data_IF_523803327908
#
_entry.id   IF_523803327908
#
_cell.length_a   1.000
_cell.length_b   1.000
_cell.length_c   1.000
_cell.angle_alpha   90.00
_cell.angle_beta   90.00
_cell.angle_gamma   90.00
#
_symmetry.space_group_name_H-M   'P 1'
#
loop_
_entity.id
_entity.type
_entity.pdbx_description
1 polymer ?
#
# COMPACT_ATOMS: atom_id res chain seq x y z
N UNK A 1 -2.64 -0.92 5.50
CA UNK A 1 -1.21 -0.90 5.33
C UNK A 1 -0.62 -2.85 5.32
N UNK A 2 0.24 -3.24 4.80
CA UNK A 2 0.77 -4.53 5.37
C UNK A 2 2.33 -4.13 5.10
N UNK A 3 3.23 -4.95 5.79
CA UNK A 3 4.29 -5.62 5.55
C UNK A 3 4.76 -7.30 5.06
N UNK A 4 5.95 -7.36 4.70
CA UNK A 4 6.71 -8.59 3.91
C UNK A 4 8.10 -8.15 4.52
N UNK A 5 8.51 -9.22 5.52
CA UNK A 5 9.96 -9.66 5.58
C UNK A 5 10.26 -11.11 4.95
N UNK A 6 11.44 -10.97 4.55
CA UNK A 6 12.17 -12.12 4.33
C UNK A 6 13.74 -12.48 4.73
N UNK A 7 13.86 -13.35 5.45
CA UNK A 7 14.89 -13.24 5.76
C UNK A 7 15.44 -12.48 7.15
N UNK A 8 14.72 -11.71 7.86
CA UNK A 8 15.03 -10.50 8.47
C UNK A 8 14.82 -8.89 7.82
N UNK A 9 14.77 -8.90 6.39
CA UNK A 9 14.83 -8.05 5.58
C UNK A 9 13.50 -7.77 5.21
N UNK A 10 13.10 -6.30 5.06
CA UNK A 10 11.78 -5.78 4.94
C UNK A 10 12.05 -5.79 3.01
N UNK A 11 10.98 -6.86 2.45
CA UNK A 11 10.43 -6.55 1.14
C UNK A 11 9.92 -5.42 1.05
N UNK A 12 8.14 -5.37 1.66
CA UNK A 12 7.50 -3.99 1.32
C UNK A 12 7.34 -3.91 2.77
N UNK A 13 7.28 -2.35 2.75
CA UNK A 13 7.31 -1.77 4.24
C UNK A 13 6.59 -0.96 4.39
N UNK A 14 6.15 0.37 5.21
CA UNK A 14 5.58 1.43 5.39
C UNK A 14 6.80 2.38 5.20
N UNK A 15 6.83 4.08 4.97
CA UNK A 15 8.06 4.14 4.82
C UNK A 15 8.35 5.13 6.31
N UNK A 16 7.98 4.69 7.42
CA UNK A 16 8.27 5.06 8.57
C UNK A 16 7.59 6.11 9.06
N UNK A 17 8.14 6.80 10.43
CA UNK A 17 7.25 7.68 11.10
C UNK A 17 8.48 9.28 11.86
N UNK A 18 8.59 10.32 11.01
CA UNK A 18 8.83 11.35 11.02
C UNK A 18 8.71 12.51 12.37
N UNK A 19 9.77 11.83 13.46
CA UNK A 19 9.19 12.22 14.89
C UNK A 19 8.86 13.83 15.36
N UNK A 20 9.39 14.26 14.80
CA UNK A 20 9.59 15.66 14.84
C UNK A 20 7.90 16.50 14.42
N UNK A 21 7.21 16.80 15.53
CA UNK A 21 5.52 17.38 15.33
C UNK A 21 6.26 18.61 14.93
N UNK A 22 6.44 19.48 14.82
CA UNK A 22 6.83 21.00 14.23
C UNK A 22 7.75 20.66 12.79
N UNK A 23 7.52 20.04 12.11
CA UNK A 23 7.97 19.63 11.06
C UNK A 23 7.05 19.51 9.76
N UNK A 24 6.90 19.06 8.92
CA UNK A 24 5.52 19.02 7.76
C UNK A 24 5.90 17.79 7.70
N UNK A 25 6.98 16.92 7.39
CA UNK A 25 7.57 15.72 7.22
C UNK A 25 6.98 14.73 8.25
N UNK A 26 6.63 15.13 9.53
CA UNK A 26 5.59 14.55 10.53
C UNK A 26 4.04 14.53 10.06
N UNK A 27 3.92 15.64 9.23
CA UNK A 27 2.30 14.89 8.64
C UNK A 27 2.20 14.14 7.29
N UNK A 28 3.36 14.37 6.54
CA UNK A 28 3.36 13.66 5.46
C UNK A 28 3.57 11.98 6.06
N UNK A 29 4.07 11.76 7.45
CA UNK A 29 4.55 10.32 7.99
C UNK A 29 3.41 9.95 8.30
N UNK A 30 2.32 10.64 8.15
CA UNK A 30 0.78 10.06 8.63
C UNK A 30 -0.24 9.55 7.97
N UNK A 31 0.02 10.30 6.45
CA UNK A 31 -0.65 9.81 5.31
C UNK A 31 -0.46 8.92 4.69
N UNK A 32 -1.67 8.44 3.84
CA UNK A 32 -1.63 7.36 3.06
C UNK A 32 -0.65 7.06 2.19
N UNK A 33 0.00 8.20 2.14
CA UNK A 33 0.87 8.49 0.73
C UNK A 33 2.67 7.79 1.16
N UNK A 34 2.61 7.75 2.18
CA UNK A 34 3.55 6.81 2.84
C UNK A 34 3.57 5.32 3.47
N UNK A 35 1.84 4.83 3.33
CA UNK A 35 1.55 3.65 3.46
C UNK A 35 1.70 2.60 2.25
N UNK A 36 1.83 1.04 2.76
CA UNK A 36 1.68 0.40 1.29
C UNK A 36 0.14 0.13 1.23
N UNK A 37 -1.04 0.63 0.74
CA UNK A 37 -2.33 1.03 0.61
C UNK A 37 -2.29 1.68 -0.38
N UNK A 38 -4.51 1.81 -0.75
CA UNK A 38 -5.11 2.82 -1.78
C UNK A 38 -4.84 4.35 -1.16
N UNK A 39 -4.18 4.96 -2.19
CA UNK A 39 -4.74 6.44 -2.27
C UNK A 39 -6.01 6.74 -3.13
N UNK A 40 -6.67 7.45 -2.86
CA UNK A 40 -7.56 7.86 -3.94
C UNK A 40 -7.63 9.60 -3.83
N UNK A 41 -7.16 10.44 -5.25
CA UNK A 41 -7.39 11.43 -5.74
C UNK A 41 -6.63 12.73 -4.50
N UNK A 42 -5.40 11.49 -4.22
CA UNK A 42 -4.53 12.30 -3.73
C UNK A 42 -4.70 12.53 -2.18
N UNK A 43 -5.72 11.50 -1.11
CA UNK A 43 -5.97 12.03 -0.39
C UNK A 43 -5.57 10.87 0.61
N UNK A 44 -5.58 10.75 2.06
CA UNK A 44 -5.84 10.01 2.93
C UNK A 44 -6.60 9.59 2.84
N UNK A 45 -6.80 8.53 3.55
CA UNK A 45 -7.86 7.75 3.96
C UNK A 45 -7.85 8.12 5.20
N UNK A 46 -7.44 8.92 5.94
CA UNK A 46 -7.65 9.17 7.21
C UNK A 46 -7.65 10.85 7.56
N UNK A 47 -8.26 11.48 8.68
CA UNK A 47 -8.24 12.52 8.32
C UNK A 47 -7.88 13.41 10.21
N UNK A 48 -6.65 13.60 10.56
CA UNK A 48 -5.90 14.13 11.71
C UNK A 48 -6.43 15.70 12.00
N UNK A 49 -6.62 15.61 13.66
CA UNK A 49 -7.14 16.99 13.63
C UNK A 49 -5.93 18.06 13.54
N UNK A 50 -6.76 19.32 13.22
CA UNK A 50 -6.24 20.64 12.65
C UNK A 50 -5.55 21.05 13.93
N UNK A 51 -5.90 21.17 15.47
CA UNK A 51 -5.11 21.80 16.14
C UNK A 51 -4.28 21.43 17.18
N UNK A 52 -3.16 22.71 17.36
CA UNK A 52 -1.64 22.09 17.84
C UNK A 52 -1.98 20.50 18.67
N UNK A 53 -2.36 20.74 20.10
CA UNK A 53 -2.62 19.71 21.15
C UNK A 53 -3.23 18.50 20.63
N UNK A 54 -3.86 18.64 19.66
CA UNK A 54 -4.19 16.90 19.02
C UNK A 54 -4.38 16.58 17.58
N UNK A 55 -3.17 17.57 17.02
CA UNK A 55 -2.68 17.34 15.61
C UNK A 55 -2.07 15.59 15.47
N UNK A 56 -2.10 14.58 16.27
CA UNK A 56 -1.87 13.13 16.45
C UNK A 56 -3.11 12.41 16.79
N UNK A 57 -4.34 12.63 16.99
CA UNK A 57 -5.60 12.53 17.00
C UNK A 57 -6.15 12.04 15.67
N UNK A 58 -6.86 11.20 14.75
CA UNK A 58 -7.70 11.01 13.94
C UNK A 58 -9.33 11.63 14.24
N UNK A 59 -9.39 12.77 13.14
CA UNK A 59 -10.68 13.10 13.81
C UNK A 59 -11.62 12.94 12.40
N UNK A 60 -11.32 11.74 11.80
CA UNK A 60 -12.04 10.99 11.13
C UNK A 60 -11.17 9.95 9.83
N UNK A 61 -12.40 8.92 9.62
CA UNK A 61 -11.43 7.27 9.02
C UNK A 61 -11.26 6.61 10.08
N UNK A 62 -11.02 5.57 9.08
CA UNK A 62 -10.04 4.15 9.82
C UNK A 62 -11.50 3.26 10.83
N UNK A 63 -12.70 3.38 10.55
CA UNK A 63 -13.59 2.54 11.22
C UNK A 63 -13.00 1.44 10.05
N UNK A 64 -12.81 -0.05 10.95
CA UNK A 64 -13.14 -1.10 10.46
C UNK A 64 -14.06 -2.39 10.12
N UNK A 65 -14.41 -1.99 8.84
CA UNK A 65 -15.83 -2.59 8.17
C UNK A 65 -16.13 -4.13 8.66
N UNK A 66 -14.72 -4.42 7.81
CA UNK A 66 -15.03 -6.22 7.70
C UNK A 66 -13.21 -6.75 8.42
N UNK A 67 -13.51 -7.84 9.10
CA UNK A 67 -11.96 -8.46 8.87
C UNK A 67 -12.35 -9.71 9.22
N UNK A 68 -11.29 -10.63 8.12
CA UNK A 68 -11.33 -11.94 8.21
C UNK A 68 -10.30 -12.53 8.16
N UNK A 69 -9.54 -13.61 9.12
CA UNK A 69 -8.38 -13.95 9.13
C UNK A 69 -8.54 -15.81 8.50
N UNK A 70 -8.15 -16.50 7.72
CA UNK A 70 -8.41 -17.90 7.46
C UNK A 70 -7.23 -18.47 7.46
N UNK A 71 -6.98 -19.64 8.40
CA UNK A 71 -5.46 -20.48 8.32
C UNK A 71 -5.95 -21.71 7.50
N UNK A 72 -5.43 -22.22 6.03
CA UNK A 72 -5.74 -23.74 5.63
C UNK A 72 -3.75 -24.07 5.59
N UNK A 73 -4.45 -25.41 5.41
CA UNK A 73 -3.40 -25.82 4.99
C UNK A 73 -2.59 -25.59 4.06
N UNK A 74 -2.48 -25.34 3.10
CA UNK A 74 -2.28 -24.40 1.96
C UNK A 74 -1.85 -23.21 1.52
N UNK A 75 -2.76 -22.38 2.51
CA UNK A 75 -2.69 -21.17 1.93
C UNK A 75 -2.89 -20.53 3.64
N UNK A 76 -3.01 -19.02 3.99
CA UNK A 76 -3.05 -18.08 5.11
C UNK A 76 -3.77 -16.80 4.17
N UNK A 77 -5.03 -16.86 4.78
CA UNK A 77 -5.32 -14.93 4.18
C UNK A 77 -5.90 -14.34 5.17
N UNK A 78 -5.85 -12.97 5.09
CA UNK A 78 -6.45 -11.95 5.71
C UNK A 78 -7.31 -10.48 4.99
N UNK A 79 -8.25 -10.53 5.14
CA UNK A 79 -9.00 -9.63 4.53
C UNK A 79 -9.41 -8.78 5.41
N UNK A 80 -9.72 -7.51 5.08
CA UNK A 80 -10.05 -6.19 6.04
C UNK A 80 -10.25 -5.22 5.08
N UNK A 81 -11.74 -4.16 5.31
CA UNK A 81 -12.25 -3.06 4.99
C UNK A 81 -12.21 -2.14 5.73
N UNK A 82 -12.40 -0.94 5.02
CA UNK A 82 -12.07 -0.01 6.09
C UNK A 82 -13.47 1.49 5.09
N UNK A 83 -13.85 2.36 6.06
CA UNK A 83 -14.72 3.58 5.55
C UNK A 83 -13.94 4.57 5.57
N UNK A 84 -12.71 4.93 5.07
CA UNK A 84 -12.03 5.97 5.14
C UNK A 84 -12.07 7.02 4.06
N UNK A 85 -12.53 6.64 2.67
CA UNK A 85 -13.21 7.11 1.70
C UNK A 85 -14.46 7.34 1.64
N UNK A 86 -15.36 6.65 2.69
CA UNK A 86 -16.82 6.74 2.14
C UNK A 86 -17.51 7.93 2.38
N UNK A 87 -17.43 8.54 3.57
CA UNK A 87 -17.46 10.05 3.58
C UNK A 87 -17.96 11.20 2.63
N UNK A 88 -16.65 11.15 1.91
CA UNK A 88 -16.03 11.95 0.21
C UNK A 88 -16.64 11.51 -0.50
N UNK A 89 -16.18 10.05 -1.11
CA UNK A 89 -16.20 10.03 -2.37
C UNK A 89 -17.45 8.67 -2.30
N UNK A 90 -18.38 8.18 -0.92
CA UNK A 90 -18.85 6.99 -1.17
C UNK A 90 -18.39 5.62 -1.69
N UNK A 91 -17.18 5.60 -1.09
CA UNK A 91 -16.13 4.69 -1.72
C UNK A 91 -15.85 4.00 -0.16
N UNK A 92 -15.85 2.28 -0.13
CA UNK A 92 -15.30 1.65 0.83
C UNK A 92 -13.63 0.84 0.28
N UNK A 93 -12.63 0.69 0.78
CA UNK A 93 -11.37 0.12 0.54
C UNK A 93 -11.42 -1.39 1.19
N UNK A 94 -11.42 -2.39 0.22
CA UNK A 94 -11.45 -3.66 0.99
C UNK A 94 -9.64 -4.44 0.17
N UNK A 95 -9.08 -4.33 1.38
CA UNK A 95 -7.95 -5.82 0.90
C UNK A 95 -7.91 -6.84 1.36
N UNK A 96 -7.76 -7.64 0.44
CA UNK A 96 -7.71 -9.36 1.17
C UNK A 96 -5.83 -9.56 0.53
N UNK A 97 -5.26 -9.97 1.22
CA UNK A 97 -3.63 -10.90 0.94
C UNK A 97 -4.28 -11.88 1.25
N UNK A 98 -3.32 -13.30 0.33
CA UNK A 98 -3.40 -14.57 0.53
C UNK A 98 -1.55 -14.76 0.37
N UNK A 99 -1.34 -15.78 1.15
CA UNK A 99 0.22 -16.14 1.14
C UNK A 99 -0.14 -17.86 0.91
N UNK A 100 1.03 -18.07 0.01
CA UNK A 100 0.76 -19.55 -0.46
C UNK A 100 2.39 -20.04 -0.18
N UNK A 101 2.60 -20.85 1.39
CA UNK A 101 3.91 -21.02 1.74
C UNK A 101 4.51 -22.05 0.69
N UNK A 102 4.36 -22.81 -0.03
CA UNK A 102 4.98 -23.78 -0.69
C UNK A 102 5.46 -22.69 -1.98
N UNK A 103 4.39 -22.14 -2.61
CA UNK A 103 5.22 -21.07 -4.08
C UNK A 103 6.21 -19.96 -3.02
N UNK A 104 6.43 -19.59 -1.90
CA UNK A 104 6.88 -18.38 -1.16
C UNK A 104 5.95 -17.29 -2.38
N UNK A 105 4.50 -17.11 -2.09
CA UNK A 105 3.77 -16.19 -2.98
C UNK A 105 2.45 -15.65 -2.06
N UNK A 106 2.39 -14.28 -2.36
CA UNK A 106 1.31 -13.73 -1.99
C UNK A 106 0.59 -12.88 -3.41
N UNK A 107 -0.73 -13.50 -2.75
CA UNK A 107 -1.59 -12.52 -3.89
C UNK A 107 -2.41 -11.23 -3.22
N UNK A 108 -2.79 -10.45 -3.59
CA UNK A 108 -3.17 -9.42 -3.52
C UNK A 108 -4.55 -8.68 -4.13
N UNK A 109 -5.99 -8.50 -3.26
CA UNK A 109 -6.92 -8.16 -4.17
C UNK A 109 -6.99 -6.61 -3.34
N UNK A 110 -6.72 -5.01 -3.84
CA UNK A 110 -6.89 -4.21 -3.44
C UNK A 110 -9.08 -4.20 -4.19
N UNK A 111 -10.10 -3.90 -3.37
CA UNK A 111 -11.20 -3.85 -3.82
C UNK A 111 -11.52 -2.75 -3.67
N UNK A 112 -12.22 -1.95 -4.76
CA UNK A 112 -12.15 -0.31 -4.68
C UNK A 112 -14.28 0.03 -4.87
N UNK A 113 -15.04 -0.32 -3.58
CA UNK A 113 -16.48 -1.08 -3.08
C UNK A 113 -17.09 0.67 -3.75
N UNK A 114 -17.75 0.70 -5.08
CA UNK A 114 -18.71 2.01 -4.39
C UNK A 114 -19.88 1.94 -4.22
N UNK A 115 -20.87 2.77 -3.08
CA UNK A 115 -21.85 2.83 -2.70
C UNK A 115 -22.78 3.11 -3.51
N UNK A 116 -22.54 4.62 -4.40
CA UNK A 116 -23.04 5.42 -4.99
C UNK A 116 -22.27 5.23 -6.61
N UNK A 117 -23.44 6.41 -7.43
CA UNK A 117 -22.96 6.20 -8.73
C UNK A 117 -21.30 7.35 -8.48
N UNK A 118 -19.91 6.88 -8.80
CA UNK A 118 -18.61 7.71 -8.93
C UNK A 118 -18.83 8.17 -9.70
N UNK A 119 -17.64 9.51 -9.63
CA UNK A 119 -16.99 9.91 -10.50
C UNK A 119 -16.02 9.50 -11.10
N UNK A 120 -15.29 9.16 -11.95
CA UNK A 120 -13.52 8.71 -12.31
C UNK A 120 -12.77 9.48 -11.27
N UNK A 121 -12.18 8.90 -10.38
CA UNK A 121 -11.81 9.30 -9.59
C UNK A 121 -9.97 9.10 -9.64
N UNK A 122 -9.25 9.45 -9.58
CA UNK A 122 -7.49 8.51 -9.59
C UNK A 122 -7.74 7.80 -8.50
N UNK A 123 -6.96 6.63 -8.58
CA UNK A 123 -6.28 6.05 -7.43
C UNK A 123 -4.95 5.70 -7.84
N UNK A 124 -4.15 5.43 -6.36
CA UNK A 124 -2.91 4.93 -6.47
C UNK A 124 -2.90 3.64 -5.58
N UNK A 125 -2.21 2.99 -5.85
CA UNK A 125 -1.71 1.31 -4.80
C UNK A 125 -0.34 1.54 -4.76
N UNK A 126 -0.12 2.03 -3.75
CA UNK A 126 1.16 1.99 -3.65
C UNK A 126 2.20 0.50 -2.45
N UNK A 127 3.35 0.19 -2.96
CA UNK A 127 4.00 -0.75 -2.37
C UNK A 127 5.76 -0.09 -1.90
N UNK A 128 5.65 0.24 -0.99
CA UNK A 128 7.04 0.91 -0.28
C UNK A 128 7.86 -0.21 -0.19
N UNK A 129 9.16 0.08 -0.62
CA UNK A 129 10.55 -0.57 -0.39
C UNK A 129 11.25 -0.30 0.67
N UNK A 130 11.86 -1.30 1.08
CA UNK A 130 13.02 -0.50 2.17
C UNK A 130 14.22 -0.09 1.42
N UNK A 131 14.81 1.00 1.88
CA UNK A 131 15.82 2.13 0.90
C UNK A 131 17.05 0.68 0.56
N UNK A 132 17.73 0.96 -0.58
CA UNK A 132 18.88 0.11 -0.90
C UNK A 132 18.27 -1.00 -1.74
N UNK A 133 17.39 -1.54 -1.64
CA UNK A 133 16.84 -2.80 -2.76
C UNK A 133 16.84 -1.98 -3.93
N UNK A 134 17.16 -3.47 -4.59
CA UNK A 134 17.40 -2.90 -6.37
C UNK A 134 15.94 -3.54 -7.31
N UNK A 135 15.34 -2.64 -7.47
CA UNK A 135 14.37 -3.17 -8.65
C UNK A 135 14.24 -2.31 -9.89
N UNK A 136 13.76 -3.18 -10.71
CA UNK A 136 13.52 -3.06 -12.59
C UNK A 136 12.76 -3.80 -12.95
N UNK A 137 12.25 -2.72 -13.81
CA UNK A 137 11.07 -3.17 -14.54
C UNK A 137 11.32 -4.28 -15.56
N UNK A 138 10.35 -5.29 -16.50
CA UNK A 138 10.98 -6.14 -17.35
C UNK A 138 10.39 -5.07 -18.54
N UNK A 139 11.34 -5.59 -20.00
CA UNK A 139 11.09 -4.61 -21.36
C UNK A 139 10.07 -4.95 -21.56
N UNK A 140 9.13 -5.75 -21.18
CA UNK A 140 7.63 -5.59 -21.58
C UNK A 140 6.40 -5.04 -20.88
N UNK A 141 7.25 -4.32 -19.65
CA UNK A 141 6.73 -3.99 -18.76
C UNK A 141 5.63 -4.20 -18.26
N UNK A 142 5.17 -5.90 -17.95
CA UNK A 142 4.54 -6.34 -17.29
C UNK A 142 4.95 -6.49 -15.70
N UNK A 143 6.09 -6.85 -15.67
CA UNK A 143 6.92 -7.19 -14.25
C UNK A 143 7.58 -6.41 -13.89
N UNK A 144 8.15 -6.36 -12.10
CA UNK A 144 9.03 -6.17 -11.98
C UNK A 144 9.69 -6.57 -10.69
N UNK A 145 11.06 -6.86 -11.51
CA UNK A 145 12.14 -7.65 -10.88
C UNK A 145 12.66 -6.64 -9.12
N UNK A 146 12.89 -7.37 -8.21
CA UNK A 146 13.29 -7.06 -6.84
C UNK A 146 14.47 -7.85 -6.75
N UNK A 147 15.39 -7.46 -6.15
CA UNK A 147 16.83 -7.56 -5.50
C UNK A 147 16.67 -7.49 -4.41
N UNK A 148 16.36 -8.09 -3.06
CA UNK A 148 16.28 -8.07 -1.71
C UNK A 148 17.82 -8.87 -1.17
N UNK A 149 18.84 -8.13 -1.40
CA UNK A 149 20.48 -8.75 -1.28
C UNK A 149 20.30 -9.94 -1.49
N UNK A 150 20.40 -10.49 -3.00
CA UNK A 150 20.33 -11.37 -3.28
C UNK A 150 19.37 -12.74 -3.63
N UNK A 151 18.14 -12.25 -2.93
CA UNK A 151 16.90 -12.96 -2.90
C UNK A 151 16.40 -12.05 -3.77
N UNK A 152 15.98 -12.69 -5.42
CA UNK A 152 15.09 -12.41 -6.86
C UNK A 152 13.61 -12.53 -5.87
N UNK A 153 13.01 -11.58 -6.10
CA UNK A 153 11.30 -11.43 -6.10
C UNK A 153 10.82 -10.74 -7.11
N UNK A 154 9.50 -11.31 -8.07
CA UNK A 154 9.03 -10.71 -9.18
C UNK A 154 7.86 -10.22 -8.29
N UNK A 155 7.51 -9.04 -8.72
CA UNK A 155 6.02 -8.27 -8.73
C UNK A 155 5.05 -7.82 -9.92
N UNK A 156 3.86 -8.38 -10.01
CA UNK A 156 3.29 -8.05 -11.10
C UNK A 156 1.54 -7.87 -10.55
N UNK A 157 0.84 -7.48 -11.46
CA UNK A 157 -0.35 -6.72 -11.93
C UNK A 157 -1.07 -7.28 -12.64
N UNK A 158 -2.36 -7.28 -12.76
CA UNK A 158 -3.52 -7.22 -13.53
C UNK A 158 -3.73 -6.01 -14.45
N UNK A 159 -2.89 -4.58 -13.82
CA UNK A 159 -3.01 -3.33 -13.95
C UNK A 159 -1.84 -2.89 -15.01
N UNK A 160 -2.04 -2.67 -15.95
CA UNK A 160 -1.15 -2.75 -17.33
C UNK A 160 -0.21 -1.08 -16.91
N UNK A 161 -0.84 -0.10 -15.70
CA UNK A 161 -0.21 1.20 -15.31
C UNK A 161 0.31 0.82 -13.90
N UNK A 162 1.63 0.00 -13.70
CA UNK A 162 2.61 0.41 -13.23
C UNK A 162 3.80 0.85 -13.33
N UNK A 163 4.04 1.45 -12.39
CA UNK A 163 5.74 2.81 -12.25
C UNK A 163 6.70 2.22 -11.08
N UNK A 164 7.74 2.44 -11.35
CA UNK A 164 8.59 3.00 -10.01
C UNK A 164 9.01 4.07 -9.88
N UNK A 165 8.65 4.82 -8.57
CA UNK A 165 8.64 5.92 -8.23
C UNK A 165 9.66 6.48 -6.84
N UNK A 166 9.89 7.44 -7.37
CA UNK A 166 11.30 7.51 -5.66
C UNK A 166 10.04 7.94 -4.53
N UNK A 167 10.74 8.03 -3.51
CA UNK A 167 10.20 8.15 -2.58
C UNK A 167 10.89 8.45 -0.89
N UNK A 168 10.07 8.42 -0.09
CA UNK A 168 11.22 8.84 1.31
C UNK A 168 10.61 7.48 2.16
N UNK A 169 12.16 7.58 2.95
CA UNK A 169 11.91 6.26 4.27
C UNK A 169 12.34 6.82 5.33
N UNK A 170 11.57 7.00 6.71
CA UNK A 170 11.70 7.47 7.75
C UNK A 170 11.80 6.70 8.59
N UNK A 171 12.82 6.15 8.45
CA UNK A 171 13.34 4.79 9.12
C UNK A 171 14.20 5.17 10.65
N UNK A 172 15.27 6.27 10.43
CA UNK A 172 15.75 7.15 11.26
C UNK A 172 14.97 8.03 11.87
N UNK A 173 15.07 7.92 13.22
CA UNK A 173 14.83 9.38 13.99
C UNK A 173 15.43 11.10 13.77
N UNK A 174 13.69 11.40 12.96
CA UNK A 174 13.99 12.93 12.50
C UNK A 174 15.33 12.96 11.14
N UNK A 175 14.90 11.87 10.34
CA UNK A 175 16.24 12.04 9.01
C UNK A 175 15.25 11.21 8.25
N UNK A 176 15.35 11.28 6.87
CA UNK A 176 15.19 10.69 5.91
C UNK A 176 15.91 10.03 4.84
N UNK A 177 15.56 8.77 4.31
CA UNK A 177 16.83 8.57 3.08
C UNK A 177 15.81 8.09 1.76
N UNK A 178 16.37 8.34 0.89
CA UNK A 178 15.66 7.45 -0.60
C UNK A 178 15.05 6.35 -0.95
N UNK A 179 14.30 6.05 -1.23
CA UNK A 179 13.59 4.85 -1.45
C UNK A 179 12.87 4.34 -2.63
N UNK A 180 12.54 3.53 -3.12
CA UNK A 180 11.91 3.58 -4.44
C UNK A 180 10.89 2.62 -3.84
N UNK A 181 9.17 3.34 -5.10
CA UNK A 181 8.08 2.41 -4.54
C UNK A 181 7.53 1.84 -5.60
N UNK A 182 6.58 0.47 -5.83
CA UNK A 182 5.86 0.06 -6.88
C UNK A 182 4.82 0.79 -6.83
N UNK A 183 3.88 1.52 -7.99
CA UNK A 183 3.08 2.01 -7.75
C UNK A 183 2.02 1.66 -9.05
N UNK A 184 0.82 1.12 -8.97
CA UNK A 184 -0.19 0.95 -9.46
C UNK A 184 -1.25 2.09 -9.64
N UNK A 185 -1.50 2.47 -10.57
CA UNK A 185 -2.22 3.99 -11.01
C UNK A 185 -3.10 3.56 -11.95
N UNK A 186 -4.03 3.93 -11.78
CA UNK A 186 -5.21 4.03 -12.81
C UNK A 186 -6.86 5.17 -12.29
N UNK A 187 -7.95 5.04 -12.61
CA UNK A 187 -9.14 5.82 -12.52
C UNK A 187 -9.94 4.81 -11.92
N UNK A 188 -11.08 5.07 -11.16
CA UNK A 188 -12.40 4.49 -10.70
C UNK A 188 -13.07 4.42 -11.55
N UNK A 189 -13.77 3.74 -11.66
CA UNK A 189 -15.55 3.65 -12.60
C UNK A 189 -16.24 3.97 -11.97
N UNK A 190 -17.68 3.75 -12.31
CA UNK A 190 -19.11 3.68 -11.73
C UNK A 190 -19.08 1.97 -11.63
N UNK A 191 -17.96 1.21 -11.74
CA UNK A 191 -18.62 -0.04 -11.02
C UNK A 191 -17.26 -0.52 -9.90
N UNK A 192 -17.89 -1.58 -8.95
CA UNK A 192 -16.85 -1.90 -8.05
C UNK A 192 -15.53 -2.70 -8.79
N UNK A 193 -14.12 -2.13 -8.28
CA UNK A 193 -13.03 -2.60 -9.18
C UNK A 193 -12.17 -3.45 -8.61
N UNK A 194 -11.62 -4.46 -8.73
CA UNK A 194 -10.70 -5.00 -8.28
C UNK A 194 -9.24 -5.25 -8.77
N UNK A 195 -8.33 -4.59 -8.32
CA UNK A 195 -6.99 -4.94 -8.49
C UNK A 195 -6.19 -5.71 -7.90
N UNK A 196 -5.48 -6.48 -8.83
CA UNK A 196 -5.02 -8.09 -8.62
C UNK A 196 -3.51 -7.63 -8.67
N UNK A 197 -2.75 -8.25 -7.50
CA UNK A 197 -1.21 -8.40 -7.70
C UNK A 197 -0.81 -9.31 -7.04
N UNK A 198 0.39 -9.68 -7.40
CA UNK A 198 1.40 -10.95 -6.92
C UNK A 198 2.67 -10.40 -6.52
N UNK A 199 3.38 -10.67 -5.42
CA UNK A 199 4.73 -11.11 -5.47
C UNK A 199 5.27 -12.62 -5.08
N UNK A 200 6.01 -12.64 -5.58
CA UNK A 200 6.50 -14.60 -5.98
C UNK A 200 8.17 -14.43 -5.64
N UNK A 201 8.56 -15.03 -4.65
CA UNK A 201 9.88 -15.45 -4.53
C UNK A 201 10.35 -15.78 -6.18
N UNK A 202 11.44 -15.83 -6.84
CA UNK A 202 12.16 -16.53 -7.81
C UNK A 202 13.29 -17.62 -6.99
N UNK A 203 12.98 -18.47 -7.60
CA UNK A 203 14.33 -19.91 -7.24
C UNK A 203 15.36 -19.68 -7.73
#
# INVERSE_FOLDING_TARGET
>A
SFEIISNGKKLICNSGYFQNHNNQLNKLSKSSAIHSTVILDDRSSCKFNKTKNKSSEISYGLKILKKNIVFEKNYWKISAAHDGYLKKYGIIHEREIEFYPEQIKFVGHDKVLSKNRIKNLKFEIRFHLEPNIKIMKTQDNKSIFIDLDGEGWKFNSNNNNMTIDDGLYFGKKNSFVDNQNIVISGMTNDKNQTIKWEITKLQ
#
